data_IF_744278969972
#
_entry.id   IF_744278969972
#
_cell.length_a   1.000
_cell.length_b   1.000
_cell.length_c   1.000
_cell.angle_alpha   90.00
_cell.angle_beta   90.00
_cell.angle_gamma   90.00
#
_symmetry.space_group_name_H-M   'P 1'
#
loop_
_entity.id
_entity.type
_entity.pdbx_description
1 polymer ?
#
# COMPACT_ATOMS: atom_id res chain seq x y z
N UNK A 1 -18.40 9.44 25.27
CA UNK A 1 -17.73 9.00 23.75
C UNK A 1 -16.46 9.07 23.16
N UNK A 2 -15.93 7.92 23.17
CA UNK A 2 -14.52 8.18 22.67
C UNK A 2 -14.41 7.79 21.12
N UNK A 3 -13.92 8.68 20.80
CA UNK A 3 -13.57 8.63 19.62
C UNK A 3 -12.63 7.68 19.00
N UNK A 4 -12.13 6.64 18.54
CA UNK A 4 -11.27 5.79 18.18
C UNK A 4 -10.70 6.75 17.11
N UNK A 5 -9.18 7.37 17.91
CA UNK A 5 -8.66 8.26 16.67
C UNK A 5 -7.63 7.39 15.68
N UNK A 6 -8.55 7.00 14.42
CA UNK A 6 -8.00 6.60 13.10
C UNK A 6 -6.94 7.63 12.39
N UNK A 7 -5.33 7.29 12.52
CA UNK A 7 -4.62 8.06 12.05
C UNK A 7 -4.01 7.00 10.60
N UNK A 8 -3.71 7.85 9.73
CA UNK A 8 -2.98 6.98 8.64
C UNK A 8 -1.25 7.48 8.80
N UNK A 9 -0.63 6.38 8.56
CA UNK A 9 0.79 6.37 8.34
C UNK A 9 1.12 5.78 7.34
N UNK A 10 2.27 6.33 6.87
CA UNK A 10 3.61 5.80 5.64
C UNK A 10 4.24 4.93 6.46
N UNK A 11 4.17 4.16 5.71
CA UNK A 11 5.62 3.30 5.80
C UNK A 11 6.42 3.08 4.66
N UNK A 12 7.81 3.37 4.42
CA UNK A 12 8.95 3.32 3.28
C UNK A 12 10.20 2.52 3.67
N UNK A 13 10.04 2.32 4.97
CA UNK A 13 11.28 1.23 5.04
C UNK A 13 10.39 -0.35 4.46
N UNK A 14 11.35 -1.11 4.19
CA UNK A 14 11.20 -2.44 3.88
C UNK A 14 11.40 -2.96 4.85
N UNK A 15 11.71 -2.87 5.94
CA UNK A 15 11.47 -3.46 7.13
C UNK A 15 9.76 -3.82 7.32
N UNK A 16 9.35 -2.65 7.48
CA UNK A 16 7.68 -2.15 7.54
C UNK A 16 6.71 -2.54 6.56
N UNK A 17 7.39 -2.31 5.32
CA UNK A 17 6.45 -2.75 4.41
C UNK A 17 6.66 -4.14 3.50
N UNK A 18 7.15 -4.80 4.26
CA UNK A 18 7.48 -6.17 4.01
C UNK A 18 6.26 -7.53 4.40
N UNK A 19 5.61 -6.82 5.18
CA UNK A 19 4.33 -7.67 6.14
C UNK A 19 3.12 -7.14 5.35
N UNK A 20 2.85 -5.88 4.63
CA UNK A 20 1.77 -5.86 3.82
C UNK A 20 2.12 -5.90 2.24
N UNK A 21 3.46 -6.45 1.57
CA UNK A 21 3.11 -6.98 0.47
C UNK A 21 2.22 -7.79 -0.07
N UNK A 22 1.81 -8.59 0.15
CA UNK A 22 0.61 -9.53 0.33
C UNK A 22 -0.80 -8.35 0.13
N UNK A 23 -1.32 -7.81 0.79
CA UNK A 23 -2.16 -7.11 1.14
C UNK A 23 -1.99 -6.21 -0.25
N UNK A 24 -1.19 -5.62 -0.51
CA UNK A 24 -0.24 -4.85 -2.04
C UNK A 24 -0.74 -6.03 -3.24
N UNK A 25 -0.41 -7.19 -2.67
CA UNK A 25 -0.96 -7.98 -3.99
C UNK A 25 -2.49 -7.84 -4.18
N UNK A 26 -3.06 -8.41 -3.45
CA UNK A 26 -4.32 -8.34 -3.26
C UNK A 26 -5.37 -7.51 -3.83
N UNK A 27 -5.05 -5.95 -3.77
CA UNK A 27 -5.11 -4.70 -3.95
C UNK A 27 -4.90 -4.68 -5.43
N UNK A 28 -3.57 -4.85 -6.06
CA UNK A 28 -3.27 -4.97 -7.17
C UNK A 28 -4.25 -5.89 -8.41
N UNK A 29 -4.47 -6.98 -7.38
CA UNK A 29 -5.20 -8.33 -7.68
C UNK A 29 -6.72 -7.64 -8.30
N UNK A 30 -7.21 -7.31 -7.64
CA UNK A 30 -8.52 -6.45 -7.45
C UNK A 30 -9.15 -5.76 -8.79
N UNK A 31 -7.70 -5.06 -9.01
CA UNK A 31 -8.08 -4.17 -10.21
C UNK A 31 -7.48 -4.64 -11.32
N UNK A 32 -7.72 -5.82 -11.86
CA UNK A 32 -6.54 -6.45 -12.65
C UNK A 32 -7.79 -6.29 -14.18
N UNK A 33 -8.81 -5.79 -14.14
CA UNK A 33 -9.57 -5.43 -15.55
C UNK A 33 -8.51 -4.43 -16.29
N UNK A 34 -7.90 -3.47 -15.57
CA UNK A 34 -7.70 -2.09 -15.76
C UNK A 34 -5.90 -2.05 -16.69
N UNK A 35 -5.33 -2.24 -16.18
CA UNK A 35 -3.75 -2.50 -16.71
C UNK A 35 -2.89 -3.57 -16.37
N UNK A 36 -1.68 -3.61 -17.22
CA UNK A 36 -0.42 -4.77 -17.02
C UNK A 36 0.09 -5.31 -15.89
N UNK A 37 -0.71 -7.11 -15.61
CA UNK A 37 -0.09 -7.65 -14.19
C UNK A 37 1.33 -7.13 -13.84
N UNK A 38 1.43 -7.33 -12.61
CA UNK A 38 3.00 -7.69 -12.14
C UNK A 38 3.09 -8.86 -11.16
N UNK A 39 3.75 -9.88 -11.54
CA UNK A 39 3.80 -10.75 -11.00
C UNK A 39 4.53 -10.41 -9.02
N UNK A 40 3.83 -11.36 -8.52
CA UNK A 40 3.85 -11.13 -7.34
C UNK A 40 5.24 -10.72 -6.48
N UNK A 41 5.95 -11.21 -6.83
CA UNK A 41 7.51 -11.09 -6.51
C UNK A 41 7.91 -9.32 -7.29
N UNK A 42 7.40 -9.09 -7.77
CA UNK A 42 7.44 -7.24 -8.32
C UNK A 42 7.97 -6.99 -7.34
N UNK A 43 6.38 -6.53 -6.62
CA UNK A 43 6.03 -5.67 -5.34
C UNK A 43 7.16 -6.05 -4.17
N UNK A 44 7.44 -6.81 -3.80
CA UNK A 44 8.60 -7.37 -3.01
C UNK A 44 10.12 -6.79 -3.43
N UNK A 45 10.19 -6.83 -4.36
CA UNK A 45 11.47 -6.24 -5.19
C UNK A 45 11.74 -4.08 -4.92
N UNK A 46 10.19 -4.35 -5.33
CA UNK A 46 10.20 -2.72 -5.36
C UNK A 46 9.98 -2.64 -3.81
N UNK A 47 9.50 -2.88 -2.86
CA UNK A 47 9.98 -2.72 -1.47
C UNK A 47 11.23 -3.30 -0.69
N UNK A 48 12.16 -3.90 -1.52
CA UNK A 48 13.46 -4.03 -0.92
C UNK A 48 14.03 -2.78 -1.68
N UNK A 49 13.90 -2.27 -2.25
CA UNK A 49 14.42 -1.02 -3.48
C UNK A 49 13.86 -0.43 -2.42
N UNK A 50 13.13 0.24 -1.51
CA UNK A 50 12.26 1.20 -0.91
C UNK A 50 11.36 2.18 -1.88
N UNK A 51 10.63 1.88 -3.08
CA UNK A 51 10.25 2.25 -3.79
C UNK A 51 8.66 1.72 -3.91
N UNK A 52 8.48 1.15 -2.99
CA UNK A 52 7.41 0.54 -2.50
C UNK A 52 6.63 1.55 -1.21
N UNK A 53 5.48 2.40 -1.34
CA UNK A 53 4.85 2.77 -0.06
C UNK A 53 4.01 2.41 0.68
N UNK A 54 3.43 2.32 1.67
CA UNK A 54 2.20 1.56 2.06
C UNK A 54 1.54 2.38 2.93
N UNK A 55 0.41 2.78 2.86
CA UNK A 55 -0.23 3.60 4.17
C UNK A 55 -1.17 2.57 4.66
N UNK A 56 -0.90 2.70 6.12
CA UNK A 56 -1.79 2.36 7.21
C UNK A 56 -2.60 3.01 8.12
N UNK A 57 -3.05 2.34 8.25
CA UNK A 57 -4.37 3.06 9.42
C UNK A 57 -3.97 2.33 10.67
N UNK A 58 -3.62 3.20 11.81
CA UNK A 58 -3.61 2.88 12.92
C UNK A 58 -4.85 2.71 13.75
N UNK A 59 -4.81 1.38 14.70
CA UNK A 59 -5.79 1.40 15.52
C UNK A 59 -5.71 0.77 17.11
N UNK A 60 -6.05 1.02 17.95
CA UNK A 60 -6.09 0.34 19.51
C UNK A 60 -5.25 -1.49 19.00
N UNK A 61 -5.45 -1.85 18.57
CA UNK A 61 -5.25 -3.28 18.16
C UNK A 61 -4.04 -3.73 17.32
N UNK A 62 -3.43 -3.07 16.17
CA UNK A 62 -2.43 -2.52 15.39
C UNK A 62 -2.79 -1.69 13.98
N UNK A 63 -2.26 -2.26 13.09
CA UNK A 63 -2.33 -1.34 12.10
C UNK A 63 -3.00 -2.25 10.41
N UNK A 64 -3.62 -1.42 9.82
CA UNK A 64 -4.70 -2.19 8.43
C UNK A 64 -3.77 -1.48 7.43
N UNK A 65 -3.82 -2.71 6.05
CA UNK A 65 -3.41 -1.73 5.05
C UNK A 65 -4.33 -0.80 4.43
N UNK A 66 -4.00 0.34 4.17
CA UNK A 66 -5.29 1.34 3.59
C UNK A 66 -4.76 1.67 2.29
N UNK A 67 -3.51 1.51 1.48
CA UNK A 67 -3.25 1.89 0.44
C UNK A 67 -1.84 1.57 -0.20
N UNK A 68 -1.53 2.29 -1.26
CA UNK A 68 -0.05 1.79 -1.63
C UNK A 68 0.17 3.29 -2.47
N UNK A 69 2.21 3.25 -2.56
CA UNK A 69 2.41 3.81 -3.85
C UNK A 69 3.39 3.59 -4.49
N UNK A 70 3.48 2.64 -5.49
CA UNK A 70 4.69 1.87 -6.34
C UNK A 70 5.34 3.12 -7.26
N UNK A 71 6.10 3.05 -7.36
CA UNK A 71 7.01 4.20 -8.34
C UNK A 71 8.46 3.43 -8.71
N UNK A 72 9.12 4.39 -9.45
CA UNK A 72 10.10 3.89 -10.09
C UNK A 72 11.12 5.10 -9.72
N UNK A 73 12.28 5.38 -9.33
CA UNK A 73 13.24 6.58 -8.66
C UNK A 73 14.34 6.19 -9.79
N UNK A 74 15.16 6.20 -10.53
CA UNK A 74 16.06 6.71 -11.19
C UNK A 74 16.56 7.71 -11.99
N UNK A 75 17.93 8.22 -11.35
CA UNK A 75 18.20 9.53 -11.75
C UNK A 75 18.61 9.99 -13.21
N UNK A 76 17.97 10.75 -13.72
CA UNK A 76 17.00 12.02 -13.21
C UNK A 76 15.40 12.23 -13.02
N UNK A 77 14.28 10.58 -13.45
CA UNK A 77 13.59 11.00 -13.85
C UNK A 77 13.02 9.79 -12.25
N UNK A 78 11.32 10.60 -11.40
CA UNK A 78 10.60 9.30 -11.10
C UNK A 78 9.41 9.33 -11.92
N UNK A 79 9.11 8.05 -11.55
CA UNK A 79 7.58 7.73 -12.23
C UNK A 79 6.75 6.94 -10.88
N UNK A 80 5.84 6.97 -11.43
CA UNK A 80 4.57 6.53 -10.27
C UNK A 80 3.85 5.89 -11.08
N UNK A 81 4.01 4.64 -10.77
CA UNK A 81 3.61 3.23 -11.84
C UNK A 81 2.46 2.69 -11.14
N UNK A 82 1.73 2.92 -10.04
CA UNK A 82 0.64 2.74 -9.45
C UNK A 82 0.18 3.78 -8.23
N UNK A 83 -1.09 3.95 -7.99
CA UNK A 83 -1.52 4.12 -6.38
C UNK A 83 -2.66 3.67 -6.16
N UNK A 84 -3.05 2.61 -4.87
CA UNK A 84 -4.15 2.46 -4.60
C UNK A 84 -4.59 2.97 -3.64
N UNK A 85 -5.62 3.26 -3.02
CA UNK A 85 -6.49 3.59 -1.71
C UNK A 85 -7.61 2.19 -1.47
N UNK A 86 -7.50 1.63 -0.81
CA UNK A 86 -8.42 0.87 -0.22
C UNK A 86 -9.89 2.18 0.52
N UNK A 87 -10.87 2.25 -0.71
CA UNK A 87 -11.75 2.78 0.43
C UNK A 87 -12.42 2.29 0.83
N UNK A 88 -13.22 3.23 2.21
CA UNK A 88 -13.61 2.12 3.40
C UNK A 88 -14.96 2.64 3.05
N UNK A 89 -15.75 1.53 2.46
CA UNK A 89 -17.15 1.51 2.86
C UNK A 89 -17.90 1.72 3.96
N UNK A 90 -18.05 3.04 4.25
CA UNK A 90 -18.57 3.62 5.37
C UNK A 90 -20.25 3.06 5.63
N UNK A 91 -20.33 1.86 5.68
CA UNK A 91 -21.92 0.84 6.34
C UNK A 91 -21.86 0.32 7.22
N UNK A 92 -22.14 1.46 8.60
CA UNK A 92 -22.38 0.98 9.40
C UNK A 92 -24.03 1.33 9.34
N UNK A 93 -24.42 0.34 9.69
CA UNK A 93 -25.78 0.27 9.37
C UNK A 93 -26.31 0.89 10.90
#
# INVERSE_FOLDING_TARGET
MIVEKHTIEILDRYSDVAPFVDSVNEAADSDKNALGFFPSRVFEDFARKEQLFVAVERHAKGMSYAGHLLFEARHPKGRVRQISSRLRSENMG
#
